data_IF_638841096721
#
_entry.id   IF_638841096721
#
_cell.length_a   1.000
_cell.length_b   1.000
_cell.length_c   1.000
_cell.angle_alpha   90.00
_cell.angle_beta   90.00
_cell.angle_gamma   90.00
#
_symmetry.space_group_name_H-M   'P 1'
#
loop_
_entity.id
_entity.type
_entity.pdbx_description
1 polymer ?
#
# COMPACT_ATOMS: atom_id res chain seq x y z
N UNK A 1 -23.91 16.96 -64.31
CA UNK A 1 -23.37 15.30 -63.96
C UNK A 1 -22.34 15.08 -63.29
N UNK A 2 -20.87 15.70 -63.50
CA UNK A 2 -19.77 15.76 -63.46
C UNK A 2 -19.90 16.30 -61.49
N UNK A 3 -20.00 17.12 -61.26
CA UNK A 3 -20.07 17.88 -60.13
C UNK A 3 -20.99 17.03 -58.61
N UNK A 4 -22.07 16.32 -59.44
CA UNK A 4 -22.74 15.36 -58.32
C UNK A 4 -22.12 14.00 -57.91
N UNK A 5 -21.23 13.22 -59.15
CA UNK A 5 -20.64 12.51 -59.03
C UNK A 5 -19.48 12.51 -58.18
N UNK A 6 -18.84 13.78 -58.53
CA UNK A 6 -17.61 14.33 -57.63
C UNK A 6 -17.89 14.23 -56.03
N UNK A 7 -19.23 15.15 -55.86
CA UNK A 7 -19.61 15.17 -54.51
C UNK A 7 -19.57 14.01 -54.02
N UNK A 8 -20.52 12.75 -54.48
CA UNK A 8 -20.53 11.85 -54.22
C UNK A 8 -18.98 11.27 -53.91
N UNK A 9 -18.14 11.05 -54.68
CA UNK A 9 -16.66 10.35 -54.38
C UNK A 9 -16.63 11.28 -53.01
N UNK A 10 -16.22 12.17 -52.76
CA UNK A 10 -15.63 12.79 -51.49
C UNK A 10 -16.17 12.18 -50.33
N UNK A 11 -17.75 12.38 -50.13
CA UNK A 11 -18.74 11.63 -49.68
C UNK A 11 -18.18 9.96 -49.47
N UNK A 12 -17.79 9.27 -50.61
CA UNK A 12 -17.27 8.16 -50.10
C UNK A 12 -15.76 8.04 -49.92
N UNK A 13 -15.07 8.80 -50.14
CA UNK A 13 -13.66 8.87 -49.55
C UNK A 13 -13.47 9.30 -48.03
N UNK A 14 -14.42 10.35 -47.86
CA UNK A 14 -14.51 10.84 -46.32
C UNK A 14 -14.98 9.33 -45.49
N UNK A 15 -16.14 8.66 -45.98
CA UNK A 15 -16.62 7.67 -45.14
C UNK A 15 -15.27 6.70 -44.70
N UNK A 16 -14.85 6.14 -45.78
CA UNK A 16 -14.00 5.60 -45.80
C UNK A 16 -12.51 6.08 -44.59
N UNK A 17 -11.94 6.85 -44.50
CA UNK A 17 -11.06 7.60 -43.89
C UNK A 17 -11.93 7.33 -42.22
N UNK A 18 -12.79 7.79 -42.26
CA UNK A 18 -13.53 7.43 -40.97
C UNK A 18 -13.83 5.88 -40.28
N UNK A 19 -13.97 5.14 -41.30
CA UNK A 19 -13.71 3.94 -40.90
C UNK A 19 -12.38 3.17 -41.10
N UNK A 20 -11.44 3.95 -41.56
CA UNK A 20 -9.60 3.54 -41.50
C UNK A 20 -9.67 4.11 -39.58
N UNK A 21 -10.06 4.82 -39.77
CA UNK A 21 -9.88 5.59 -37.99
C UNK A 21 -10.71 4.86 -36.74
N UNK A 22 -11.51 4.19 -37.00
CA UNK A 22 -12.53 3.85 -36.13
C UNK A 22 -11.45 2.58 -36.06
N UNK A 23 -11.07 1.68 -36.90
CA UNK A 23 -10.92 0.23 -36.92
C UNK A 23 -9.45 0.76 -36.06
N UNK A 24 -8.28 1.69 -36.25
CA UNK A 24 -7.40 1.91 -35.73
C UNK A 24 -7.84 2.07 -34.34
N UNK A 25 -8.64 3.06 -33.65
CA UNK A 25 -9.09 3.18 -32.28
C UNK A 25 -9.06 1.99 -31.60
N UNK A 26 -10.19 1.01 -32.74
CA UNK A 26 -10.56 -0.56 -31.78
C UNK A 26 -9.13 -1.07 -31.76
N UNK A 27 -8.04 -0.71 -32.36
CA UNK A 27 -6.97 -1.81 -31.98
C UNK A 27 -6.12 -1.25 -30.66
N UNK A 28 -6.22 0.52 -30.65
CA UNK A 28 -5.44 0.76 -29.65
C UNK A 28 -6.52 0.79 -28.45
N UNK A 29 -7.50 0.43 -28.52
CA UNK A 29 -8.80 -0.07 -27.22
C UNK A 29 -8.15 -0.96 -26.57
N UNK A 30 -7.94 -1.97 -27.86
CA UNK A 30 -8.02 -3.41 -26.98
C UNK A 30 -6.21 -3.69 -26.78
N UNK A 31 -5.21 -2.71 -26.80
CA UNK A 31 -3.97 -2.90 -26.40
C UNK A 31 -4.14 -1.94 -25.00
N UNK A 32 -4.63 -1.12 -25.28
CA UNK A 32 -5.23 0.03 -23.60
C UNK A 32 -5.56 -0.97 -22.46
N UNK A 33 -6.84 -1.96 -23.23
CA UNK A 33 -7.67 -3.04 -21.68
C UNK A 33 -6.57 -4.03 -21.66
N UNK A 34 -5.70 -4.31 -22.65
CA UNK A 34 -4.46 -5.57 -22.05
C UNK A 34 -3.61 -4.95 -21.31
N UNK A 35 -3.12 -3.37 -21.84
CA UNK A 35 -2.30 -2.80 -20.64
C UNK A 35 -2.73 -2.54 -19.41
N UNK A 36 -4.26 -2.30 -19.22
CA UNK A 36 -4.84 -1.95 -18.14
C UNK A 36 -4.93 -3.70 -17.30
N UNK A 37 -5.24 -4.40 -17.76
CA UNK A 37 -5.10 -5.68 -16.72
C UNK A 37 -4.19 -6.47 -16.76
N UNK A 38 -3.02 -5.95 -17.41
CA UNK A 38 -1.37 -5.79 -17.09
C UNK A 38 -1.34 -5.53 -15.87
N UNK A 39 -1.61 -4.03 -15.72
CA UNK A 39 -1.37 -3.05 -14.75
C UNK A 39 -2.01 -3.52 -13.45
N UNK A 40 -3.42 -4.34 -13.62
CA UNK A 40 -4.17 -5.22 -12.33
C UNK A 40 -3.25 -5.86 -11.63
N UNK A 41 -3.03 -6.46 -12.41
CA UNK A 41 -1.81 -7.48 -12.39
C UNK A 41 -0.68 -7.33 -11.08
N UNK A 42 -0.11 -6.78 -11.65
CA UNK A 42 0.85 -6.01 -11.11
C UNK A 42 0.90 -5.18 -9.78
N UNK A 43 -0.11 -4.42 -9.78
CA UNK A 43 -0.96 -3.39 -8.77
C UNK A 43 -0.82 -4.62 -7.33
N UNK A 44 -1.21 -5.88 -7.96
CA UNK A 44 -1.71 -7.05 -6.86
C UNK A 44 -0.17 -7.13 -6.28
N UNK A 45 0.75 -8.26 -7.74
CA UNK A 45 1.71 -7.99 -7.19
C UNK A 45 2.66 -7.57 -6.45
N UNK A 46 2.76 -6.25 -6.58
CA UNK A 46 3.18 -5.09 -5.46
C UNK A 46 2.69 -4.92 -4.02
N UNK A 47 1.50 -5.03 -3.92
CA UNK A 47 0.59 -5.18 -2.88
C UNK A 47 0.66 -6.33 -2.00
N UNK A 48 1.10 -7.55 -2.55
CA UNK A 48 1.04 -9.00 -1.48
C UNK A 48 2.64 -9.10 -1.38
N UNK A 49 3.81 -8.27 -2.60
CA UNK A 49 5.33 -7.68 -2.13
C UNK A 49 5.13 -7.16 -0.85
N UNK A 50 4.60 -5.87 -0.56
CA UNK A 50 4.27 -4.69 0.52
C UNK A 50 4.33 -5.73 1.87
N UNK A 51 3.11 -6.21 1.29
CA UNK A 51 2.16 -7.41 2.67
C UNK A 51 3.66 -8.25 3.20
N UNK A 52 4.29 -8.99 2.57
CA UNK A 52 5.09 -9.68 2.59
C UNK A 52 6.47 -9.01 3.33
N UNK A 53 7.16 -7.58 2.37
CA UNK A 53 8.03 -6.98 3.42
C UNK A 53 7.17 -6.80 5.13
N UNK A 54 6.40 -5.75 5.01
CA UNK A 54 6.00 -5.82 6.60
C UNK A 54 6.04 -6.54 7.13
N UNK A 55 5.60 -8.22 6.88
CA UNK A 55 5.39 -9.22 7.83
C UNK A 55 7.09 -9.61 8.02
N UNK A 56 8.52 -9.38 7.29
CA UNK A 56 9.20 -10.02 7.77
C UNK A 56 9.74 -8.43 8.41
N UNK A 57 9.53 -7.48 8.10
CA UNK A 57 10.06 -6.24 8.99
C UNK A 57 9.18 -6.59 10.08
N UNK A 58 8.23 -6.90 10.32
CA UNK A 58 7.34 -7.26 12.26
C UNK A 58 8.33 -8.52 12.62
N UNK A 59 9.11 -9.27 11.99
CA UNK A 59 9.87 -10.49 12.47
C UNK A 59 10.73 -9.77 13.08
N UNK A 60 11.45 -8.41 12.23
CA UNK A 60 12.53 -8.21 12.68
C UNK A 60 12.21 -7.61 14.10
N UNK A 61 11.24 -7.03 13.99
CA UNK A 61 10.57 -6.03 15.53
C UNK A 61 10.32 -6.21 16.62
N UNK A 62 9.77 -7.51 16.33
CA UNK A 62 9.17 -8.54 17.77
C UNK A 62 10.62 -8.95 18.48
N UNK A 63 12.09 -8.82 17.61
CA UNK A 63 13.36 -9.68 18.17
C UNK A 63 13.52 -8.01 19.01
N UNK A 64 13.60 -6.93 18.73
CA UNK A 64 14.26 -6.09 19.70
C UNK A 64 13.20 -5.20 20.98
N UNK A 65 11.77 -5.71 20.30
CA UNK A 65 11.06 -5.65 21.45
C UNK A 65 10.90 -6.31 22.98
N UNK A 66 11.33 -7.56 23.06
CA UNK A 66 11.35 -8.26 23.89
C UNK A 66 12.42 -7.92 24.63
N UNK A 67 13.53 -7.53 24.11
CA UNK A 67 14.91 -7.06 24.95
C UNK A 67 14.41 -6.13 25.90
N UNK A 68 12.78 -5.52 26.44
CA UNK A 68 13.05 -4.34 27.24
C UNK A 68 12.49 -4.83 28.65
N UNK A 69 11.93 -6.61 28.18
CA UNK A 69 11.32 -6.91 29.97
C UNK A 69 11.95 -8.39 30.02
N UNK A 70 12.66 -8.88 29.21
CA UNK A 70 13.18 -10.22 29.27
C UNK A 70 14.34 -10.11 30.23
N UNK A 71 15.41 -9.36 29.54
CA UNK A 71 16.37 -9.07 30.26
C UNK A 71 16.14 -9.19 31.95
N UNK A 72 15.70 -8.89 32.43
CA UNK A 72 15.18 -8.25 33.91
C UNK A 72 14.84 -9.65 34.50
N UNK A 73 14.07 -10.49 33.82
CA UNK A 73 13.79 -11.81 34.51
C UNK A 73 14.72 -12.77 34.33
N UNK A 74 15.73 -12.75 33.02
CA UNK A 74 16.33 -13.54 32.25
C UNK A 74 17.88 -12.79 33.31
N UNK A 75 18.40 -12.17 33.56
CA UNK A 75 19.44 -11.49 34.77
C UNK A 75 19.15 -12.19 36.06
N UNK A 76 17.71 -11.53 36.12
CA UNK A 76 17.98 -12.13 37.76
C UNK A 76 17.64 -13.54 37.81
N UNK A 77 17.28 -14.64 37.31
CA UNK A 77 17.16 -15.68 37.28
C UNK A 77 18.41 -16.27 36.89
N UNK A 78 19.26 -15.87 35.65
CA UNK A 78 20.69 -16.60 35.55
C UNK A 78 21.24 -15.99 37.07
N UNK A 79 21.43 -15.10 38.03
CA UNK A 79 21.47 -14.57 39.16
C UNK A 79 21.51 -15.42 40.57
N UNK A 80 20.01 -15.99 40.04
CA UNK A 80 19.33 -16.69 41.26
C UNK A 80 20.07 -17.80 40.75
N UNK A 81 20.76 -18.34 39.47
CA UNK A 81 21.01 -20.10 39.30
C UNK A 81 22.48 -20.02 39.76
N UNK A 82 23.16 -18.88 39.63
CA UNK A 82 24.26 -18.78 39.97
C UNK A 82 24.59 -18.54 41.42
N UNK A 83 23.78 -18.12 42.51
CA UNK A 83 23.18 -17.78 43.62
C UNK A 83 22.62 -19.06 44.40
N UNK A 84 22.54 -20.02 43.30
CA UNK A 84 21.61 -21.42 44.02
C UNK A 84 21.94 -21.75 45.48
N UNK A 85 22.78 -21.50 46.07
CA UNK A 85 23.24 -21.31 47.44
C UNK A 85 22.63 -20.41 48.52
N UNK A 86 22.34 -19.56 47.84
CA UNK A 86 21.26 -18.35 48.53
C UNK A 86 19.80 -18.08 48.75
N UNK A 87 18.88 -19.44 47.67
CA UNK A 87 17.55 -19.59 47.92
C UNK A 87 17.06 -20.45 49.14
N UNK A 88 16.69 -19.93 49.90
CA UNK A 88 16.18 -20.34 51.01
C UNK A 88 14.60 -20.99 50.89
N UNK A 89 14.59 -22.41 50.32
CA UNK A 89 13.05 -22.54 50.08
C UNK A 89 12.49 -23.48 51.04
N UNK A 90 11.80 -23.27 51.58
CA UNK A 90 11.15 -24.23 53.22
C UNK A 90 9.67 -24.26 52.58
N UNK A 91 9.09 -25.69 52.93
CA UNK A 91 7.70 -25.96 52.67
C UNK A 91 6.86 -24.94 53.80
N UNK A 92 6.03 -24.52 54.00
CA UNK A 92 4.71 -24.15 54.96
C UNK A 92 4.60 -25.20 56.25
N UNK A 93 4.92 -24.81 57.32
CA UNK A 93 4.85 -26.56 58.29
C UNK A 93 3.17 -26.54 58.58
N UNK A 94 2.09 -25.46 57.84
CA UNK A 94 0.82 -25.55 58.27
C UNK A 94 -0.09 -24.25 57.88
N UNK A 95 -1.23 -24.49 57.89
CA UNK A 95 -2.24 -23.18 57.53
C UNK A 95 -1.76 -22.14 58.19
N UNK A 96 -1.61 -21.99 59.21
CA UNK A 96 -1.37 -20.68 60.12
C UNK A 96 -0.05 -20.09 60.80
N UNK A 97 0.92 -20.90 59.88
CA UNK A 97 2.09 -20.65 60.04
C UNK A 97 2.34 -18.92 59.93
N UNK A 98 3.05 -18.45 60.39
CA UNK A 98 3.32 -16.97 60.56
C UNK A 98 4.52 -16.92 59.64
N UNK A 99 4.93 -16.57 58.61
CA UNK A 99 6.12 -16.67 57.41
C UNK A 99 7.12 -15.60 58.13
N UNK A 100 6.47 -14.58 59.03
CA UNK A 100 7.12 -13.40 59.00
C UNK A 100 7.74 -13.54 60.44
N UNK A 101 8.29 -14.87 61.14
CA UNK A 101 9.08 -15.62 62.02
C UNK A 101 9.81 -15.79 61.52
N UNK A 102 9.97 -16.10 60.15
CA UNK A 102 11.05 -16.87 59.38
C UNK A 102 12.31 -15.95 59.09
N UNK A 103 13.32 -15.48 59.75
CA UNK A 103 14.77 -14.97 59.52
C UNK A 103 15.14 -15.52 57.96
N UNK A 104 14.89 -14.75 56.96
CA UNK A 104 15.92 -15.28 55.58
C UNK A 104 17.83 -15.06 55.91
N UNK A 105 18.29 -15.78 54.90
CA UNK A 105 19.63 -15.92 54.84
C UNK A 105 20.73 -14.60 55.76
N UNK A 106 21.41 -15.11 56.58
CA UNK A 106 21.68 -13.86 57.19
C UNK A 106 22.57 -13.29 56.00
N UNK A 107 23.30 -13.49 54.36
CA UNK A 107 23.96 -13.37 53.95
C UNK A 107 22.78 -11.64 53.31
N UNK A 108 21.42 -12.20 53.35
CA UNK A 108 20.53 -11.42 52.64
C UNK A 108 20.05 -10.34 53.72
N UNK A 109 20.41 -10.28 54.64
CA UNK A 109 19.69 -9.73 55.94
C UNK A 109 20.52 -8.79 56.33
N UNK A 110 21.89 -8.67 55.31
CA UNK A 110 22.78 -7.74 55.49
C UNK A 110 23.55 -6.65 54.46
N UNK A 111 22.53 -5.63 54.05
CA UNK A 111 23.37 -4.87 53.16
C UNK A 111 24.89 -4.46 53.94
N UNK A 112 26.02 -4.63 52.56
CA UNK A 112 27.06 -3.68 52.54
C UNK A 112 26.93 -2.50 52.36
N UNK A 113 27.74 -1.09 52.71
CA UNK A 113 27.39 -0.38 52.27
C UNK A 113 28.83 0.27 51.17
N UNK A 114 28.27 0.51 49.82
CA UNK A 114 28.99 0.38 48.86
C UNK A 114 30.33 1.12 48.80
N UNK A 115 30.20 2.44 49.30
CA UNK A 115 31.30 3.15 49.45
C UNK A 115 32.53 2.54 50.65
N UNK A 116 32.07 2.00 51.37
CA UNK A 116 33.39 2.22 52.53
C UNK A 116 33.59 0.29 53.26
N UNK A 117 32.72 -0.46 52.84
CA UNK A 117 32.91 -2.36 53.11
C UNK A 117 32.65 -2.81 51.70
N UNK A 118 32.41 -2.25 50.83
CA UNK A 118 32.84 -3.43 49.57
C UNK A 118 33.69 -3.78 49.53
N UNK A 119 35.14 -3.60 49.28
CA UNK A 119 36.76 -4.11 49.38
C UNK A 119 36.64 -4.82 50.51
N UNK A 120 35.82 -4.84 51.67
CA UNK A 120 35.87 -6.17 52.40
C UNK A 120 34.99 -7.32 52.06
N UNK A 121 34.32 -7.11 51.15
CA UNK A 121 32.88 -7.92 50.94
C UNK A 121 32.89 -9.40 50.69
N UNK A 122 34.61 -9.69 49.78
CA UNK A 122 35.06 -10.99 49.25
C UNK A 122 35.38 -11.68 50.62
N UNK A 123 36.48 -10.67 51.14
CA UNK A 123 36.44 -10.85 52.80
C UNK A 123 35.69 -11.75 53.73
N UNK A 124 35.14 -10.89 54.00
CA UNK A 124 33.42 -10.99 54.50
C UNK A 124 33.17 -12.42 54.12
N UNK A 125 32.74 -12.68 52.82
CA UNK A 125 32.59 -14.07 52.23
C UNK A 125 32.84 -15.23 52.69
N UNK A 126 34.36 -15.09 52.44
CA UNK A 126 35.37 -15.93 52.80
C UNK A 126 34.88 -16.70 54.45
N UNK A 127 35.05 -14.98 54.92
CA UNK A 127 34.88 -15.39 56.70
C UNK A 127 33.89 -15.97 57.31
N UNK A 128 32.83 -15.80 56.19
CA UNK A 128 31.43 -16.46 56.84
C UNK A 128 31.39 -17.78 56.03
N UNK A 129 32.05 -17.87 55.12
CA UNK A 129 31.61 -19.54 54.57
C UNK A 129 30.32 -20.12 54.60
N UNK A 130 30.08 -21.49 54.89
CA UNK A 130 28.53 -22.23 54.59
C UNK A 130 27.89 -21.76 55.98
N UNK A 131 28.18 -20.75 56.97
CA UNK A 131 27.67 -20.73 57.92
C UNK A 131 26.31 -19.96 58.21
N UNK A 132 25.11 -19.49 56.91
CA UNK A 132 24.45 -18.68 56.92
C UNK A 132 22.87 -19.03 57.75
N UNK A 133 22.60 -19.63 58.79
CA UNK A 133 21.63 -20.29 59.16
C UNK A 133 21.06 -19.81 60.63
N UNK A 134 19.97 -19.14 60.68
CA UNK A 134 20.11 -18.82 62.28
C UNK A 134 18.29 -18.94 62.11
N UNK A 135 17.32 -19.84 62.93
CA UNK A 135 16.01 -19.10 63.42
C UNK A 135 15.69 -18.80 64.52
N UNK A 136 15.11 -17.76 65.19
CA UNK A 136 14.94 -17.29 66.64
C UNK A 136 14.76 -18.54 67.49
N UNK A 137 13.59 -19.27 67.35
CA UNK A 137 13.48 -20.02 68.68
C UNK A 137 13.32 -21.65 68.24
N UNK A 138 14.12 -22.24 69.07
CA UNK A 138 14.45 -23.35 69.04
C UNK A 138 13.25 -24.81 68.66
N UNK A 139 12.07 -24.69 68.38
CA UNK A 139 11.02 -25.69 67.12
C UNK A 139 11.82 -25.90 66.51
N UNK A 140 11.23 -27.49 65.77
CA UNK A 140 11.85 -27.41 64.42
C UNK A 140 10.87 -27.09 63.15
N UNK A 141 11.37 -26.23 62.59
CA UNK A 141 10.63 -25.64 61.25
C UNK A 141 10.54 -26.42 60.60
N UNK A 142 10.09 -27.58 59.90
CA UNK A 142 9.23 -28.51 58.91
C UNK A 142 10.38 -29.18 58.58
N UNK A 143 10.65 -29.74 57.56
CA UNK A 143 11.48 -31.05 57.01
C UNK A 143 12.76 -30.09 56.21
N UNK A 144 13.71 -29.39 56.82
CA UNK A 144 14.68 -29.08 56.14
C UNK A 144 15.71 -30.08 55.62
N UNK A 145 16.20 -30.00 54.46
CA UNK A 145 17.17 -30.82 53.70
C UNK A 145 18.62 -31.17 54.02
N UNK A 146 18.67 -29.82 54.82
CA UNK A 146 20.12 -30.06 55.62
C UNK A 146 20.11 -29.91 57.32
N UNK A 147 20.60 -31.06 58.12
CA UNK A 147 21.16 -30.53 59.39
C UNK A 147 22.25 -29.48 59.59
N UNK A 148 21.77 -28.59 61.00
CA UNK A 148 22.56 -27.93 61.42
C UNK A 148 23.15 -27.95 62.80
N UNK A 149 24.22 -27.91 63.03
CA UNK A 149 24.95 -27.75 64.45
C UNK A 149 25.48 -26.14 65.03
N UNK A 150 25.25 -25.54 65.78
CA UNK A 150 26.01 -24.46 66.13
C UNK A 150 26.98 -24.51 67.20
N UNK A 151 28.31 -23.91 67.23
CA UNK A 151 29.05 -23.56 68.07
C UNK A 151 29.26 -22.33 67.62
N UNK A 152 29.24 -21.61 68.81
CA UNK A 152 29.78 -20.02 69.04
C UNK A 152 31.40 -19.88 69.59
N UNK A 153 32.23 -19.55 69.08
CA UNK A 153 33.28 -19.59 69.87
C UNK A 153 33.59 -17.81 69.18
N UNK A 154 34.23 -16.67 70.25
CA UNK A 154 35.25 -15.04 70.40
C UNK A 154 36.30 -15.58 70.51
N UNK A 155 36.86 -15.09 69.94
CA UNK A 155 38.48 -14.51 69.85
C UNK A 155 38.97 -14.15 71.28
N UNK A 156 39.94 -14.75 71.75
CA UNK A 156 40.14 -13.97 73.04
C UNK A 156 41.02 -12.52 72.87
N UNK A 157 40.71 -12.19 73.76
CA UNK A 157 41.59 -10.72 74.41
C UNK A 157 42.70 -10.69 73.90
N UNK A 158 43.51 -12.02 74.29
CA UNK A 158 45.30 -11.99 73.95
C UNK A 158 45.09 -12.18 72.48
N UNK A 159 44.66 -12.86 71.33
CA UNK A 159 44.87 -13.08 70.08
C UNK A 159 44.89 -11.98 69.35
N UNK A 160 44.08 -10.83 69.70
CA UNK A 160 43.60 -10.22 69.02
C UNK A 160 45.06 -8.59 69.46
N UNK A 161 45.54 -8.74 70.79
CA UNK A 161 46.49 -7.96 71.60
C UNK A 161 47.99 -8.28 70.37
N UNK A 162 47.89 -9.74 69.98
CA UNK A 162 49.10 -10.33 69.75
C UNK A 162 49.01 -9.60 67.94
N UNK A 163 47.74 -9.62 67.42
CA UNK A 163 47.69 -9.47 65.98
C UNK A 163 47.52 -7.82 66.10
N UNK A 164 47.31 -6.75 67.00
CA UNK A 164 47.59 -5.67 66.76
C UNK A 164 48.95 -5.40 66.68
N UNK A 165 49.85 -6.17 67.81
CA UNK A 165 51.01 -5.99 67.79
C UNK A 165 52.36 -6.21 66.63
N UNK A 166 51.80 -7.59 66.05
CA UNK A 166 52.14 -7.33 64.97
C UNK A 166 51.71 -6.92 63.56
N UNK A 167 50.59 -6.26 63.33
CA UNK A 167 50.19 -5.06 62.51
C UNK A 167 49.32 -3.92 62.75
N UNK A 168 49.84 -3.04 63.72
CA UNK A 168 49.25 -1.96 64.58
C UNK A 168 48.59 -1.20 63.55
N UNK A 169 46.98 -0.82 63.47
CA UNK A 169 46.16 -0.24 62.43
C UNK A 169 45.81 -0.93 61.37
N UNK A 170 46.14 -2.14 61.03
CA UNK A 170 46.01 -2.95 59.56
C UNK A 170 45.30 -3.90 59.95
N UNK A 171 45.18 -4.53 61.23
CA UNK A 171 44.25 -5.22 61.97
C UNK A 171 43.12 -5.21 62.58
N UNK A 172 41.95 -5.69 62.46
CA UNK A 172 40.58 -5.44 62.88
C UNK A 172 40.17 -6.50 63.28
N UNK A 173 38.72 -6.51 64.31
CA UNK A 173 37.87 -7.61 64.48
C UNK A 173 36.96 -7.14 62.94
N UNK A 174 36.41 -8.70 62.54
CA UNK A 174 35.37 -8.40 61.54
C UNK A 174 33.98 -7.82 62.23
N UNK A 175 34.05 -7.97 63.49
CA UNK A 175 32.99 -7.02 63.95
C UNK A 175 33.23 -6.20 65.02
N UNK A 176 33.32 -4.91 64.68
CA UNK A 176 33.43 -3.71 65.55
C UNK A 176 31.67 -3.15 65.58
N UNK A 177 31.23 -3.20 67.23
CA UNK A 177 29.76 -3.15 67.65
C UNK A 177 29.16 -1.91 67.28
N UNK A 178 30.17 -0.90 66.19
CA UNK A 178 29.47 0.25 65.88
C UNK A 178 28.69 0.37 64.57
N UNK A 179 29.26 -1.38 63.59
CA UNK A 179 28.64 -1.21 62.13
C UNK A 179 27.40 -2.29 62.04
N UNK A 180 27.37 -2.84 63.25
CA UNK A 180 26.25 -4.03 62.57
C UNK A 180 24.69 -3.87 63.94
N UNK A 181 23.63 -3.51 63.35
CA UNK A 181 22.37 -4.20 64.63
C UNK A 181 22.63 -5.53 64.76
N UNK A 182 23.14 -6.45 64.49
CA UNK A 182 22.61 -7.44 65.22
C UNK A 182 23.84 -8.29 65.75
N UNK A 183 24.34 -9.23 66.94
CA UNK A 183 25.41 -9.71 67.13
C UNK A 183 25.20 -10.81 66.77
N UNK A 184 26.00 -11.31 65.74
CA UNK A 184 26.15 -12.27 65.22
C UNK A 184 27.55 -13.24 66.14
N UNK A 185 27.79 -14.23 66.07
CA UNK A 185 28.23 -15.09 66.99
C UNK A 185 29.45 -15.96 65.95
N UNK A 186 29.17 -15.83 64.42
CA UNK A 186 29.59 -16.32 63.40
C UNK A 186 30.94 -15.49 63.17
N UNK A 187 30.90 -14.65 63.40
CA UNK A 187 32.26 -13.20 62.78
C UNK A 187 33.36 -12.92 64.01
N UNK A 188 32.83 -13.16 65.45
CA UNK A 188 33.72 -12.55 66.10
C UNK A 188 34.99 -13.63 66.49
N UNK A 189 35.04 -14.67 65.96
CA UNK A 189 36.70 -15.41 65.98
C UNK A 189 37.48 -15.17 64.40
N UNK A 190 37.13 -14.24 63.82
CA UNK A 190 38.09 -13.71 62.73
C UNK A 190 38.78 -12.30 62.63
N UNK A 191 39.32 -12.46 62.08
CA UNK A 191 40.08 -10.86 62.31
C UNK A 191 40.33 -10.20 60.55
N UNK A 192 40.12 -9.35 60.31
CA UNK A 192 40.13 -8.61 58.92
C UNK A 192 41.69 -7.97 58.72
N UNK A 193 42.54 -8.07 57.58
CA UNK A 193 43.34 -7.01 57.24
C UNK A 193 43.65 -6.43 56.22
N UNK A 194 43.55 -5.40 56.10
CA UNK A 194 43.58 -3.84 55.25
C UNK A 194 44.13 -4.85 53.86
N UNK A 195 45.65 -5.11 54.12
CA UNK A 195 46.69 -5.31 52.83
C UNK A 195 46.96 -6.72 52.64
N UNK A 196 47.80 -7.16 51.80
CA UNK A 196 48.57 -8.72 51.66
C UNK A 196 49.81 -8.62 52.89
N UNK A 197 50.61 -7.67 53.00
CA UNK A 197 51.89 -8.15 53.71
C UNK A 197 51.53 -8.23 55.10
N UNK A 198 50.61 -7.97 55.79
CA UNK A 198 50.48 -8.86 57.10
C UNK A 198 49.73 -10.00 57.16
N UNK A 199 49.71 -10.60 56.34
CA UNK A 199 49.94 -12.19 55.61
C UNK A 199 50.70 -13.33 56.64
N UNK A 200 52.00 -12.28 57.21
CA UNK A 200 52.67 -13.44 58.35
C UNK A 200 51.22 -13.65 59.59
N UNK A 201 50.67 -12.70 60.03
CA UNK A 201 49.62 -12.75 61.38
C UNK A 201 48.74 -14.52 60.92
N UNK A 202 48.64 -14.73 59.30
CA UNK A 202 48.01 -15.90 59.19
C UNK A 202 48.87 -17.07 59.34
N UNK A 203 50.18 -16.80 58.96
CA UNK A 203 50.73 -18.26 58.87
C UNK A 203 51.85 -18.11 60.30
N UNK A 204 52.04 -17.16 61.29
CA UNK A 204 52.13 -17.43 62.38
C UNK A 204 51.11 -18.52 63.44
N UNK A 205 51.79 -19.39 64.03
CA UNK A 205 51.42 -20.58 64.39
C UNK A 205 49.93 -21.12 65.26
N UNK A 206 49.76 -19.30 65.98
CA UNK A 206 48.50 -19.37 66.46
C UNK A 206 46.96 -19.23 65.31
N UNK A 207 47.08 -18.94 64.23
CA UNK A 207 46.25 -18.88 63.04
C UNK A 207 45.59 -19.79 62.07
N UNK A 208 46.24 -19.86 60.60
CA UNK A 208 45.41 -19.45 59.26
C UNK A 208 45.58 -21.16 58.66
N UNK A 209 44.74 -20.98 57.65
CA UNK A 209 44.14 -22.48 56.36
C UNK A 209 44.42 -21.86 54.75
N UNK A 210 44.16 -22.64 54.41
CA UNK A 210 44.66 -22.15 52.94
C UNK A 210 43.31 -21.82 51.78
N UNK A 211 43.53 -21.81 50.03
CA UNK A 211 42.53 -21.68 48.91
C UNK A 211 42.54 -22.37 47.67
N UNK A 212 42.09 -22.23 46.58
CA UNK A 212 41.39 -22.37 45.57
C UNK A 212 41.24 -22.35 44.03
N UNK A 213 41.02 -23.95 43.38
CA UNK A 213 40.64 -23.69 41.88
C UNK A 213 40.01 -23.94 41.26
N UNK A 214 39.26 -22.94 40.83
CA UNK A 214 38.05 -22.85 40.17
C UNK A 214 37.24 -22.43 38.76
N UNK A 215 38.08 -21.20 38.22
CA UNK A 215 37.57 -20.10 37.16
C UNK A 215 37.51 -20.33 35.62
N UNK A 216 38.31 -21.80 35.42
CA UNK A 216 38.70 -20.93 34.16
C UNK A 216 37.13 -22.21 32.71
N UNK A 217 36.26 -22.43 33.91
CA UNK A 217 34.89 -23.15 33.06
C UNK A 217 34.08 -22.16 32.51
N UNK A 218 33.66 -21.11 32.98
CA UNK A 218 32.85 -20.59 32.51
C UNK A 218 32.75 -20.02 30.88
N UNK A 219 33.52 -19.60 30.72
CA UNK A 219 34.17 -18.74 29.26
C UNK A 219 33.42 -19.37 28.27
N UNK A 220 33.87 -21.02 27.77
CA UNK A 220 34.02 -21.16 26.82
C UNK A 220 32.53 -21.53 26.64
N UNK A 221 31.74 -21.83 27.43
CA UNK A 221 29.77 -22.06 27.43
C UNK A 221 29.91 -20.56 26.80
N UNK A 222 29.69 -19.73 26.75
CA UNK A 222 29.18 -18.39 26.20
C UNK A 222 29.27 -18.17 24.82
N UNK A 223 30.95 -18.42 24.42
CA UNK A 223 30.72 -18.06 22.89
C UNK A 223 30.01 -18.76 21.89
N UNK A 224 29.50 -19.89 21.57
CA UNK A 224 28.70 -20.56 20.87
C UNK A 224 28.20 -20.07 20.48
N UNK A 225 27.12 -19.48 21.67
CA UNK A 225 24.98 -19.13 20.84
C UNK A 225 25.49 -17.15 20.41
N UNK A 226 26.52 -16.83 20.82
CA UNK A 226 26.66 -15.41 19.82
C UNK A 226 27.32 -15.57 17.91
N UNK A 227 27.62 -16.81 17.73
CA UNK A 227 28.01 -17.37 16.71
C UNK A 227 26.83 -17.55 15.65
N UNK A 228 25.83 -17.98 16.29
CA UNK A 228 24.66 -18.75 15.29
C UNK A 228 23.79 -17.70 15.46
N UNK A 229 23.55 -16.52 16.46
CA UNK A 229 23.21 -15.01 16.27
C UNK A 229 23.75 -14.53 15.35
N UNK A 230 24.79 -14.12 14.77
CA UNK A 230 25.25 -13.37 14.14
C UNK A 230 25.03 -14.00 12.42
N UNK A 231 25.29 -15.08 12.18
CA UNK A 231 24.91 -15.77 10.98
C UNK A 231 23.01 -15.86 10.82
N UNK A 232 22.61 -16.27 11.44
CA UNK A 232 20.82 -16.09 11.43
C UNK A 232 20.69 -13.83 11.28
N UNK A 233 21.47 -13.45 11.47
CA UNK A 233 21.36 -11.63 11.40
C UNK A 233 21.41 -11.43 9.76
N UNK A 234 22.63 -12.08 9.31
CA UNK A 234 23.31 -12.24 7.92
C UNK A 234 22.30 -12.59 6.90
N UNK A 235 21.87 -13.69 7.39
CA UNK A 235 20.98 -14.45 6.08
C UNK A 235 19.86 -13.67 5.99
N UNK A 236 18.99 -13.32 7.31
CA UNK A 236 18.40 -12.08 7.16
C UNK A 236 18.21 -10.97 6.36
N UNK A 237 19.66 -10.44 6.55
CA UNK A 237 19.74 -9.55 5.68
C UNK A 237 20.20 -9.81 4.25
N UNK A 238 20.12 -11.16 3.98
CA UNK A 238 19.89 -11.23 2.49
C UNK A 238 18.93 -11.47 1.93
N UNK A 239 18.36 -11.85 2.70
CA UNK A 239 16.68 -11.91 2.47
C UNK A 239 16.02 -10.95 2.15
N UNK A 240 16.26 -10.10 3.20
CA UNK A 240 15.70 -8.27 2.70
C UNK A 240 16.44 -7.69 1.50
N UNK A 241 17.40 -8.08 1.38
CA UNK A 241 17.99 -7.50 0.41
C UNK A 241 17.82 -8.05 -1.10
N UNK A 242 17.14 -9.06 -0.91
CA UNK A 242 16.84 -10.06 -2.39
C UNK A 242 15.04 -9.36 -2.87
N UNK A 243 14.57 -9.45 -1.58
CA UNK A 243 12.96 -8.69 -1.54
C UNK A 243 12.93 -7.60 -2.47
N UNK A 244 14.32 -6.88 -1.41
CA UNK A 244 14.22 -5.49 -2.29
C UNK A 244 14.62 -5.03 -3.76
N UNK A 245 15.22 -5.88 -4.36
CA UNK A 245 15.55 -6.03 -5.60
C UNK A 245 14.22 -6.43 -6.21
N UNK A 246 14.12 -7.52 -5.96
CA UNK A 246 12.71 -7.96 -7.07
C UNK A 246 11.77 -6.78 -6.92
N UNK A 247 10.76 -6.41 -5.39
CA UNK A 247 10.04 -4.95 -5.67
C UNK A 247 10.93 -3.84 -6.44
N UNK A 248 11.91 -3.07 -6.54
CA UNK A 248 12.67 -2.33 -7.80
C UNK A 248 12.16 -2.82 -9.16
N UNK A 249 12.64 -4.27 -9.07
CA UNK A 249 12.64 -4.79 -10.45
C UNK A 249 11.39 -4.71 -10.92
N UNK A 250 10.13 -5.38 -10.59
CA UNK A 250 8.49 -4.83 -10.69
C UNK A 250 8.50 -3.24 -10.56
N UNK A 251 8.89 -2.22 -9.86
CA UNK A 251 8.53 -0.99 -10.14
C UNK A 251 8.96 -0.49 -11.30
N UNK A 252 10.63 -0.70 -12.03
CA UNK A 252 10.83 -0.63 -12.97
C UNK A 252 9.61 -1.05 -14.00
N UNK A 253 9.26 -2.45 -14.16
CA UNK A 253 7.89 -3.00 -14.96
C UNK A 253 6.66 -2.16 -14.93
N UNK A 254 6.14 -1.45 -13.95
CA UNK A 254 5.35 -0.69 -13.44
C UNK A 254 5.25 0.27 -14.14
N UNK A 255 6.67 1.58 -13.73
CA UNK A 255 7.28 2.70 -14.81
C UNK A 255 7.18 2.28 -16.13
N UNK A 256 7.55 1.32 -16.63
CA UNK A 256 7.82 0.83 -17.92
C UNK A 256 6.19 1.17 -18.61
N UNK A 257 5.41 0.66 -18.29
CA UNK A 257 3.65 0.17 -18.53
C UNK A 257 3.13 1.44 -18.36
N UNK A 258 3.71 2.54 -17.85
CA UNK A 258 2.95 3.41 -17.53
C UNK A 258 3.48 4.76 -18.38
N UNK A 259 4.46 4.70 -18.83
CA UNK A 259 4.79 5.20 -20.30
C UNK A 259 4.07 4.70 -21.17
N UNK A 260 3.94 3.27 -21.46
CA UNK A 260 3.36 3.06 -22.96
C UNK A 260 2.02 3.64 -22.35
N UNK A 261 1.31 3.05 -21.70
CA UNK A 261 -0.03 3.67 -21.33
C UNK A 261 -0.68 5.15 -21.76
N UNK A 262 0.44 5.87 -20.95
CA UNK A 262 0.15 7.78 -21.31
C UNK A 262 0.24 7.53 -22.61
N UNK A 263 1.43 6.84 -23.00
CA UNK A 263 1.56 6.89 -24.91
C UNK A 263 0.48 6.60 -25.55
N UNK A 264 -0.21 5.28 -25.38
CA UNK A 264 -1.27 4.70 -26.13
C UNK A 264 -2.38 5.53 -25.76
N UNK A 265 -2.97 5.92 -24.58
CA UNK A 265 -3.94 6.86 -24.09
C UNK A 265 -4.09 8.35 -25.01
N UNK A 266 -2.30 9.06 -25.30
CA UNK A 266 -2.26 10.19 -25.92
C UNK A 266 -3.08 9.61 -27.76
N UNK A 267 -1.97 8.81 -28.12
CA UNK A 267 -2.47 8.37 -29.43
C UNK A 267 -4.14 7.84 -29.68
N UNK A 268 -5.14 7.24 -28.60
CA UNK A 268 -6.28 7.20 -28.70
C UNK A 268 -7.23 8.54 -28.50
N UNK A 269 -6.63 9.47 -27.86
CA UNK A 269 -7.65 11.22 -27.72
C UNK A 269 -7.10 11.23 -29.53
N UNK A 270 -5.85 11.36 -29.93
CA UNK A 270 -5.70 11.73 -30.85
C UNK A 270 -6.25 11.15 -32.51
N UNK A 271 -6.32 9.84 -32.14
CA UNK A 271 -7.36 9.12 -32.94
C UNK A 271 -9.09 9.32 -32.81
N UNK A 272 -9.72 9.77 -31.86
CA UNK A 272 -10.60 10.41 -31.58
C UNK A 272 -11.29 11.51 -31.76
N UNK A 273 -9.90 12.68 -31.97
CA UNK A 273 -10.06 13.68 -32.67
C UNK A 273 -10.44 13.73 -34.25
N UNK A 274 -9.53 12.68 -35.19
CA UNK A 274 -9.43 12.66 -36.28
C UNK A 274 -10.87 12.27 -36.95
N UNK A 275 -11.08 10.72 -35.95
CA UNK A 275 -12.56 10.37 -36.25
C UNK A 275 -13.68 11.67 -36.60
N UNK A 276 -13.77 12.61 -35.29
CA UNK A 276 -14.36 13.69 -34.74
C UNK A 276 -14.40 14.08 -36.13
N UNK A 277 -13.33 14.84 -36.83
CA UNK A 277 -13.02 15.47 -38.13
C UNK A 277 -13.50 15.22 -39.56
N UNK A 278 -13.25 13.74 -39.71
CA UNK A 278 -13.63 12.77 -40.52
C UNK A 278 -15.07 12.62 -40.83
N UNK A 279 -16.14 12.44 -39.56
CA UNK A 279 -17.24 12.83 -39.48
C UNK A 279 -18.21 13.80 -39.70
N UNK A 280 -17.21 15.21 -39.42
CA UNK A 280 -17.70 16.65 -39.60
C UNK A 280 -17.27 16.98 -41.20
N UNK A 281 -16.21 15.89 -41.87
CA UNK A 281 -16.44 16.17 -43.25
C UNK A 281 -17.01 15.67 -44.39
N UNK A 282 -17.50 14.62 -43.45
CA UNK A 282 -18.28 13.45 -44.32
C UNK A 282 -19.84 13.85 -44.18
N UNK A 283 -20.39 14.52 -42.80
CA UNK A 283 -21.47 15.16 -43.01
C UNK A 283 -21.49 16.81 -43.72
N UNK A 284 -20.36 17.49 -43.73
CA UNK A 284 -20.26 18.48 -45.02
C UNK A 284 -20.79 18.01 -46.03
N UNK A 285 -19.93 16.85 -46.60
CA UNK A 285 -19.97 16.42 -48.00
C UNK A 285 -21.41 15.56 -48.52
N UNK A 286 -22.15 15.00 -47.50
CA UNK A 286 -23.32 14.55 -47.52
C UNK A 286 -24.24 15.45 -47.85
N UNK A 287 -24.14 16.96 -47.05
CA UNK A 287 -25.24 17.96 -47.36
C UNK A 287 -24.61 18.81 -48.64
N UNK A 288 -23.35 18.80 -48.92
CA UNK A 288 -23.34 18.94 -50.53
C UNK A 288 -23.83 18.12 -51.58
N UNK A 289 -24.14 17.20 -51.13
CA UNK A 289 -24.63 15.79 -52.30
C UNK A 289 -26.16 15.89 -52.27
N UNK A 290 -26.92 16.37 -50.92
CA UNK A 290 -28.56 16.77 -51.01
C UNK A 290 -28.28 17.63 -51.90
N UNK A 291 -27.44 19.06 -51.42
CA UNK A 291 -28.10 20.48 -51.82
C UNK A 291 -27.97 20.48 -53.70
N UNK A 292 -26.89 19.56 -54.27
CA UNK A 292 -27.05 19.67 -55.66
C UNK A 292 -27.66 18.62 -55.88
N UNK A 293 -28.24 17.70 -55.04
CA UNK A 293 -28.86 16.56 -55.51
C UNK A 293 -30.75 17.53 -56.01
N UNK A 294 -31.09 18.24 -55.29
CA UNK A 294 -32.27 19.60 -55.00
C UNK A 294 -31.57 20.37 -56.12
N UNK A 295 -30.96 20.62 -56.59
CA UNK A 295 -30.81 21.63 -57.46
C UNK A 295 -31.20 21.09 -59.12
N UNK A 296 -30.16 19.78 -58.97
CA UNK A 296 -30.57 18.69 -60.37
C UNK A 296 -32.02 18.87 -60.26
N UNK A 297 -32.58 17.73 -59.69
CA UNK A 297 -34.01 17.55 -59.19
C UNK A 297 -35.31 18.94 -60.11
N UNK A 298 -34.64 20.02 -59.28
CA UNK A 298 -35.72 21.98 -59.53
C UNK A 298 -35.33 22.21 -61.05
N UNK A 299 -34.23 21.65 -61.38
CA UNK A 299 -33.44 21.97 -62.72
C UNK A 299 -34.36 20.98 -63.67
N UNK A 300 -34.72 20.32 -63.66
CA UNK A 300 -35.54 18.65 -64.37
C UNK A 300 -36.60 19.40 -64.71
N UNK A 301 -37.29 19.55 -62.97
CA UNK A 301 -38.71 19.98 -63.13
C UNK A 301 -39.14 21.07 -63.65
N UNK A 302 -38.02 22.17 -64.30
CA UNK A 302 -38.55 23.56 -64.56
C UNK A 302 -38.01 23.36 -66.47
N UNK A 303 -37.15 22.32 -66.67
CA UNK A 303 -37.48 21.84 -68.07
C UNK A 303 -38.60 21.44 -68.32
N UNK A 304 -39.23 20.24 -67.82
CA UNK A 304 -40.45 19.30 -68.12
C UNK A 304 -41.69 20.42 -67.88
N UNK A 305 -41.74 21.42 -66.96
CA UNK A 305 -42.86 22.10 -66.75
C UNK A 305 -43.05 23.75 -67.98
N UNK A 306 -41.20 24.27 -68.74
CA UNK A 306 -41.33 24.55 -69.50
C UNK A 306 -41.78 23.67 -70.84
N UNK A 307 -41.30 22.73 -70.61
CA UNK A 307 -42.33 21.74 -72.28
C UNK A 307 -43.44 21.74 -71.87
N UNK A 308 -43.99 21.14 -71.19
CA UNK A 308 -45.75 20.86 -70.96
C UNK A 308 -46.68 22.31 -71.18
N UNK A 309 -46.10 23.56 -70.23
CA UNK A 309 -46.17 24.65 -70.96
C UNK A 309 -46.56 25.59 -72.61
N UNK A 310 -45.58 24.94 -73.53
CA UNK A 310 -45.36 24.93 -74.49
C UNK A 310 -46.22 24.21 -75.27
N UNK A 311 -46.41 22.99 -74.69
CA UNK A 311 -47.13 22.33 -75.40
C UNK A 311 -48.43 22.74 -75.40
N UNK A 312 -49.19 22.85 -74.18
CA UNK A 312 -50.20 24.00 -73.95
C UNK A 312 -50.28 25.02 -74.29
N UNK A 313 -49.72 25.76 -74.68
CA UNK A 313 -49.55 26.79 -75.06
C UNK A 313 -49.69 26.84 -76.89
N UNK A 314 -49.49 25.58 -77.41
CA UNK A 314 -48.94 25.63 -78.35
C UNK A 314 -50.81 24.35 -79.13
N UNK A 315 -51.56 23.79 -78.31
CA UNK A 315 -52.83 23.51 -78.37
C UNK A 315 -53.95 24.37 -78.22
N UNK A 316 -53.36 25.28 -77.07
CA UNK A 316 -54.28 26.63 -77.01
C UNK A 316 -54.41 27.16 -78.25
N UNK A 317 -53.22 27.46 -79.35
CA UNK A 317 -53.10 28.53 -80.24
C UNK A 317 -53.51 27.59 -81.54
N UNK A 318 -53.55 26.55 -81.63
CA UNK A 318 -54.06 25.21 -82.77
C UNK A 318 -55.83 25.53 -82.37
N UNK A 319 -55.78 25.02 -81.44
CA UNK A 319 -57.42 25.54 -81.04
C UNK A 319 -58.20 26.54 -81.49
N UNK A 320 -57.60 28.10 -81.16
CA UNK A 320 -57.61 29.35 -81.18
C UNK A 320 -57.50 29.43 -82.97
N UNK A 321 -56.90 29.33 -84.03
CA UNK A 321 -56.49 29.22 -84.79
C UNK A 321 -57.54 28.52 -85.64
N UNK A 322 -58.78 27.04 -85.42
CA UNK A 322 -59.41 26.64 -85.45
C UNK A 322 -60.83 27.39 -85.75
N UNK A 323 -61.09 28.15 -84.41
CA UNK A 323 -62.16 28.57 -83.70
C UNK A 323 -62.23 29.86 -85.09
N UNK A 324 -60.77 30.82 -85.39
CA UNK A 324 -60.83 31.92 -86.12
C UNK A 324 -61.37 31.51 -87.84
N UNK A 325 -61.12 30.31 -88.12
CA UNK A 325 -61.29 29.13 -88.98
C UNK A 325 -62.78 28.88 -89.34
N UNK A 326 -63.50 28.85 -88.01
CA UNK A 326 -64.65 28.42 -88.02
C UNK A 326 -65.75 29.97 -88.52
N UNK A 327 -65.07 30.95 -87.59
CA UNK A 327 -66.06 32.35 -87.56
C UNK A 327 -65.23 32.28 -89.11
N UNK A 328 -64.56 32.37 -90.16
CA UNK A 328 -64.35 33.40 -90.74
C UNK A 328 -65.42 32.31 -91.91
N UNK A 329 -65.57 30.94 -91.64
CA UNK A 329 -66.62 30.07 -92.38
C UNK A 329 -68.03 30.84 -92.48
N UNK A 330 -68.60 31.20 -90.81
CA UNK A 330 -69.55 32.00 -90.90
C UNK A 330 -69.57 33.34 -91.33
N UNK A 331 -68.83 33.97 -91.62
CA UNK A 331 -69.02 35.28 -91.97
C UNK A 331 -69.07 35.34 -93.48
N UNK A 332 -68.48 34.29 -94.24
CA UNK A 332 -68.86 34.17 -95.49
C UNK A 332 -69.82 33.13 -95.72
N UNK A 333 -70.28 32.75 -95.20
CA UNK A 333 -71.83 31.98 -95.51
C UNK A 333 -72.94 33.38 -94.80
N UNK A 334 -72.47 34.26 -93.85
CA UNK A 334 -73.52 35.37 -93.76
C UNK A 334 -73.50 36.19 -94.95
N UNK A 335 -72.54 36.44 -95.66
CA UNK A 335 -71.80 37.54 -96.67
C UNK A 335 -72.86 37.06 -97.46
N UNK A 336 -72.95 35.29 -97.89
CA UNK A 336 -73.20 34.75 -99.08
C UNK A 336 -75.04 34.97 -98.75
N UNK A 337 -75.36 34.87 -97.82
CA UNK A 337 -76.86 35.31 -97.43
C UNK A 337 -77.27 36.70 -97.69
N UNK A 338 -76.63 37.49 -97.23
CA UNK A 338 -77.02 38.79 -97.82
C UNK A 338 -77.16 39.18 -99.59
N UNK A 339 -75.97 38.51 -99.94
CA UNK A 339 -75.79 38.20 -101.29
C UNK A 339 -77.61 37.43 -101.82
N UNK A 340 -77.77 36.94 -101.78
CA UNK A 340 -79.22 36.10 -101.86
C UNK A 340 -80.55 36.75 -101.92
N UNK A 341 -80.39 37.70 -100.40
CA UNK A 341 -81.46 38.07 -99.75
C UNK A 341 -81.53 39.90 -100.56
N UNK A 342 -80.38 40.05 -100.84
CA UNK A 342 -80.07 41.43 -101.96
C UNK A 342 -80.74 41.33 -102.95
N UNK A 343 -80.09 40.17 -103.49
CA UNK A 343 -80.63 39.59 -105.48
C UNK A 343 -82.45 39.48 -104.94
N UNK A 344 -82.83 38.50 -104.01
CA UNK A 344 -84.05 38.38 -103.51
C UNK A 344 -84.92 39.61 -103.50
N UNK A 345 -84.51 40.89 -103.12
CA UNK A 345 -85.07 42.20 -103.18
C UNK A 345 -84.83 42.88 -104.10
N UNK A 346 -84.17 42.82 -105.24
CA UNK A 346 -84.26 43.48 -106.50
C UNK A 346 -84.49 43.03 -107.55
N UNK A 347 -85.22 41.33 -107.04
CA UNK A 347 -85.94 40.56 -108.13
C UNK A 347 -88.11 41.24 -107.64
N UNK A 348 -87.86 40.80 -106.22
CA UNK A 348 -89.12 42.02 -105.72
C UNK A 348 -89.36 43.05 -106.75
N UNK A 349 -88.50 44.12 -106.54
CA UNK A 349 -88.74 45.25 -106.57
C UNK A 349 -88.96 45.45 -108.05
N UNK A 350 -88.15 44.57 -109.37
CA UNK A 350 -88.55 44.66 -110.46
C UNK A 350 -89.87 43.88 -110.92
N UNK A 351 -90.27 42.60 -109.81
CA UNK A 351 -91.27 42.25 -110.01
C UNK A 351 -92.69 43.41 -109.81
N UNK A 352 -92.43 44.21 -109.13
CA UNK A 352 -93.26 45.32 -108.58
C UNK A 352 -93.37 46.12 -109.38
N UNK A 353 -92.39 46.68 -110.23
CA UNK A 353 -91.94 47.58 -111.27
C UNK A 353 -92.95 47.12 -112.60
N UNK A 354 -92.61 45.92 -112.87
CA UNK A 354 -93.51 45.00 -114.04
C UNK A 354 -94.93 44.76 -114.08
N UNK A 355 -95.36 44.70 -112.53
CA UNK A 355 -96.81 44.97 -112.23
C UNK A 355 -97.48 46.06 -111.83
N UNK A 356 -96.60 47.23 -112.23
CA UNK A 356 -97.10 48.66 -112.23
C UNK A 356 -96.91 48.98 -113.79
N UNK A 357 -96.17 48.63 -114.48
CA UNK A 357 -96.02 48.62 -115.92
C UNK A 357 -97.35 48.30 -116.58
N UNK A 358 -97.71 46.93 -116.22
CA UNK A 358 -98.92 45.77 -116.28
C UNK A 358 -100.39 46.49 -115.94
N UNK A 359 -100.07 47.79 -115.19
CA UNK A 359 -101.62 48.26 -115.05
C UNK A 359 -101.73 49.44 -115.26
N UNK A 360 -101.04 50.05 -116.38
CA UNK A 360 -101.37 51.53 -117.19
C UNK A 360 -101.60 51.14 -119.00
#
# INVERSE_FOLDING_TARGET
>A
MGQLADARARAAQAAAEEEKSKVSLGMVEKELKVLEARWKGVEREAGDGKKAIEKTKAGESGVRTVEGRGKCCDHRDRVKQGLGRLNFDYVSPGLHFNRVKVRRLVATLVPLNKEKNYIASTALEIVAGEWSWRMKDGRRVGQLKKRVKVNAFTISAQKLQTAQRLAPGKVRPVLTRRMWRLPLPTFSARLFCDDAEPANVTFSRDVGSDPLEMLEQEEDKSKKPREELTKGREMKGHELKLLKEQVEGSSDAVIRSERKWKSLNKTSTASSHAIRSAEEKQKAANDECKKLEREFKNKQLAKLHNQVTKEEHANVEANLQEELATLSRFDNELKSLEQVQCSRKRRRELQMSARLEARL
#
